data_IF_127481697138
#
_entry.id   IF_127481697138
#
_cell.length_a   1.000
_cell.length_b   1.000
_cell.length_c   1.000
_cell.angle_alpha   90.00
_cell.angle_beta   90.00
_cell.angle_gamma   90.00
#
_symmetry.space_group_name_H-M   'P 1'
#
loop_
_entity.id
_entity.type
_entity.pdbx_description
1 polymer ?
#
# COMPACT_ATOMS: atom_id res chain seq x y z
N UNK A 1 16.05 -60.94 6.34
CA UNK A 1 15.37 -60.07 6.30
C UNK A 1 15.41 -58.61 5.76
N UNK A 2 14.78 -57.95 5.22
CA UNK A 2 14.94 -56.86 4.43
C UNK A 2 14.08 -56.01 4.53
N UNK A 3 14.93 -54.78 5.39
CA UNK A 3 14.24 -53.48 5.83
C UNK A 3 13.84 -52.45 4.48
N UNK A 4 12.73 -52.25 4.56
CA UNK A 4 12.48 -51.41 3.04
C UNK A 4 11.99 -49.84 3.91
N UNK A 5 12.90 -49.15 3.98
CA UNK A 5 12.92 -47.60 4.44
C UNK A 5 11.73 -46.77 3.29
N UNK A 6 10.59 -46.68 3.46
CA UNK A 6 9.76 -45.87 2.77
C UNK A 6 10.15 -44.39 3.54
N UNK A 7 10.47 -43.63 1.91
CA UNK A 7 10.94 -42.06 2.21
C UNK A 7 9.60 -41.75 2.31
N UNK A 8 8.95 -41.05 3.14
CA UNK A 8 7.66 -40.26 2.56
C UNK A 8 7.72 -38.70 2.56
N UNK A 9 8.10 -38.51 1.25
CA UNK A 9 8.23 -36.71 0.90
C UNK A 9 7.21 -35.92 1.29
N UNK A 10 7.09 -35.36 2.41
CA UNK A 10 6.47 -34.29 2.53
C UNK A 10 6.42 -32.76 1.69
N UNK A 11 5.73 -33.20 0.75
CA UNK A 11 5.92 -31.70 -0.26
C UNK A 11 5.06 -30.45 0.23
N UNK A 12 5.90 -29.52 0.86
CA UNK A 12 5.37 -28.68 1.86
C UNK A 12 4.77 -27.67 0.67
N UNK A 13 3.58 -27.62 0.37
CA UNK A 13 2.48 -26.59 -0.73
C UNK A 13 2.93 -25.48 0.28
N UNK A 14 4.32 -24.74 0.15
CA UNK A 14 4.56 -23.39 0.05
C UNK A 14 3.42 -22.57 -0.14
N UNK A 15 2.43 -21.42 0.08
CA UNK A 15 1.67 -20.63 -0.67
C UNK A 15 2.46 -19.72 -1.21
N UNK A 16 2.67 -19.70 -2.78
CA UNK A 16 3.05 -18.69 -2.94
C UNK A 16 1.70 -17.41 -2.75
N UNK A 17 2.06 -17.06 -1.63
CA UNK A 17 1.52 -15.82 -1.53
C UNK A 17 2.35 -14.25 -2.16
N UNK A 18 1.99 -14.15 -3.40
CA UNK A 18 2.23 -13.36 -4.37
C UNK A 18 1.81 -12.33 -3.53
N UNK A 19 2.41 -12.14 -2.44
CA UNK A 19 2.24 -10.97 -1.29
C UNK A 19 2.87 -9.64 -1.21
N UNK A 20 2.11 -8.34 -0.89
CA UNK A 20 2.93 -7.25 -1.11
C UNK A 20 3.71 -7.02 -0.57
N UNK A 21 4.96 -6.51 -0.64
CA UNK A 21 6.25 -6.52 -0.18
C UNK A 21 6.07 -6.10 1.50
N UNK A 22 6.13 -7.07 2.55
CA UNK A 22 6.26 -6.38 3.92
C UNK A 22 7.59 -5.14 3.83
N UNK A 23 7.56 -4.20 4.76
CA UNK A 23 8.18 -2.80 4.83
C UNK A 23 8.69 -3.24 5.98
N UNK A 24 9.25 -4.49 6.84
CA UNK A 24 9.89 -5.07 7.99
C UNK A 24 10.53 -3.79 8.41
N UNK A 25 11.04 -3.08 7.90
CA UNK A 25 12.16 -1.84 8.84
C UNK A 25 11.70 -0.62 8.94
N UNK A 26 9.82 -0.51 8.13
CA UNK A 26 9.30 0.68 8.85
C UNK A 26 9.03 0.74 10.42
N UNK A 27 9.22 -0.09 11.08
CA UNK A 27 8.49 -0.17 12.39
C UNK A 27 7.02 0.64 12.47
N UNK A 28 7.10 1.45 13.33
CA UNK A 28 5.74 2.01 13.81
C UNK A 28 5.04 2.71 12.89
N UNK A 29 6.06 3.18 11.55
CA UNK A 29 5.90 3.46 10.31
C UNK A 29 5.04 3.15 9.03
N UNK A 30 5.03 1.33 9.54
CA UNK A 30 4.65 0.17 8.54
C UNK A 30 3.20 0.22 8.48
N UNK A 31 2.61 0.43 7.45
CA UNK A 31 0.96 0.00 7.62
C UNK A 31 0.49 -0.97 7.53
N UNK A 32 -0.69 -1.22 8.75
CA UNK A 32 -1.01 -2.41 9.12
C UNK A 32 -1.21 -3.30 7.84
N UNK A 33 -1.46 -4.69 7.74
CA UNK A 33 -1.06 -5.96 6.95
C UNK A 33 -2.69 -5.80 6.11
N UNK A 34 -3.33 -5.79 6.99
CA UNK A 34 -5.01 -6.08 6.71
C UNK A 34 -5.39 -4.73 5.95
N UNK A 35 -4.82 -3.61 5.90
CA UNK A 35 -5.48 -2.27 5.35
C UNK A 35 -4.35 -2.42 4.29
N UNK A 36 -3.32 -3.22 4.01
CA UNK A 36 -2.52 -2.98 3.14
C UNK A 36 -2.52 -3.62 1.99
N UNK A 37 -2.75 -5.10 2.14
CA UNK A 37 -3.26 -6.17 1.08
C UNK A 37 -4.23 -5.93 0.49
N UNK A 38 -5.03 -4.81 0.55
CA UNK A 38 -6.53 -4.46 0.37
C UNK A 38 -6.19 -3.14 -0.20
N UNK A 39 -5.53 -2.20 -0.04
CA UNK A 39 -5.35 -0.99 -0.96
C UNK A 39 -4.33 -1.31 -1.95
N UNK A 40 -3.63 -1.92 -1.87
CA UNK A 40 -2.24 -2.43 -2.57
C UNK A 40 -2.76 -2.81 -4.16
N UNK A 41 -3.88 -4.23 -3.67
CA UNK A 41 -3.89 -5.19 -4.95
C UNK A 41 -5.24 -3.94 -5.78
N UNK A 42 -6.09 -2.92 -4.96
CA UNK A 42 -7.10 -2.56 -5.40
C UNK A 42 -6.27 -0.99 -6.49
N UNK A 43 -5.30 -0.57 -5.61
CA UNK A 43 -4.56 0.60 -6.18
C UNK A 43 -4.14 -0.13 -7.63
N UNK A 44 -3.67 -1.30 -7.77
CA UNK A 44 -3.19 -1.62 -9.31
C UNK A 44 -4.39 -2.33 -9.98
N UNK A 45 -5.09 -2.78 -9.26
CA UNK A 45 -6.23 -2.71 -10.35
C UNK A 45 -7.00 -2.00 -10.85
N UNK A 46 -6.92 -0.49 -10.50
CA UNK A 46 -7.89 0.77 -10.90
C UNK A 46 -6.45 1.36 -11.89
N UNK A 47 -5.26 0.79 -11.78
CA UNK A 47 -4.08 1.30 -12.85
C UNK A 47 -4.85 1.18 -13.97
N UNK A 48 -4.80 -0.16 -14.24
CA UNK A 48 -5.07 -0.24 -15.65
C UNK A 48 -3.73 -0.72 -16.48
N UNK A 49 -2.58 -0.81 -16.00
CA UNK A 49 -1.41 -0.29 -15.83
C UNK A 49 -0.88 -1.65 -16.48
N UNK A 50 0.02 -2.34 -17.00
CA UNK A 50 0.74 -3.18 -17.34
C UNK A 50 1.55 -3.86 -16.10
N UNK A 51 1.46 -4.08 -15.04
CA UNK A 51 2.05 -4.93 -13.84
C UNK A 51 2.51 -5.67 -14.24
N UNK A 52 3.83 -6.21 -13.83
CA UNK A 52 4.79 -7.53 -13.77
C UNK A 52 4.48 -8.09 -12.77
N UNK A 53 4.53 -7.38 -11.63
CA UNK A 53 5.03 -7.85 -10.60
C UNK A 53 4.53 -6.80 -9.62
N UNK A 54 3.81 -6.92 -7.95
CA UNK A 54 3.76 -5.55 -7.03
C UNK A 54 4.60 -5.21 -5.90
N UNK A 55 5.74 -5.97 -6.56
CA UNK A 55 7.18 -5.69 -6.05
C UNK A 55 8.07 -4.45 -6.74
N UNK A 56 7.55 -4.68 -7.98
CA UNK A 56 7.98 -3.55 -8.83
C UNK A 56 7.39 -2.24 -8.65
N UNK A 57 6.73 -2.27 -8.18
CA UNK A 57 5.61 -1.11 -8.46
C UNK A 57 5.60 -0.13 -6.82
N UNK A 58 5.46 -1.12 -5.75
CA UNK A 58 5.23 -0.26 -4.52
C UNK A 58 6.37 -0.36 -4.06
N UNK A 59 6.54 0.59 -3.31
CA UNK A 59 7.86 1.13 -2.73
C UNK A 59 7.58 1.87 -1.67
N UNK A 60 8.27 1.05 -0.56
CA UNK A 60 8.60 1.40 1.04
C UNK A 60 8.52 2.53 1.55
N UNK A 61 9.36 3.65 0.80
CA UNK A 61 10.03 4.57 0.98
C UNK A 61 8.66 5.97 0.72
N UNK A 62 8.25 5.41 0.00
CA UNK A 62 6.79 5.77 -0.50
C UNK A 62 5.97 5.56 0.62
N UNK A 63 5.41 4.33 0.92
CA UNK A 63 5.02 4.12 2.38
C UNK A 63 5.49 4.55 3.75
N UNK A 64 6.70 4.73 3.79
CA UNK A 64 7.20 5.36 4.98
C UNK A 64 6.88 7.35 5.39
N UNK A 65 7.37 7.79 3.87
CA UNK A 65 6.52 9.00 3.71
C UNK A 65 5.16 9.43 3.73
N UNK A 66 4.51 8.67 3.16
CA UNK A 66 3.24 8.52 3.72
C UNK A 66 2.78 8.73 5.49
N UNK A 67 3.73 7.58 5.87
CA UNK A 67 3.47 7.77 7.57
C UNK A 67 3.82 8.75 7.95
N UNK A 68 4.76 9.28 7.62
CA UNK A 68 5.56 10.84 8.44
C UNK A 68 4.37 11.76 8.01
N UNK A 69 3.99 11.86 6.79
CA UNK A 69 3.15 12.92 6.20
C UNK A 69 1.72 12.86 7.19
N UNK A 70 0.98 11.66 7.57
CA UNK A 70 0.10 11.73 8.48
C UNK A 70 0.54 12.00 9.84
N UNK A 71 1.55 11.89 10.05
CA UNK A 71 2.18 11.87 11.44
C UNK A 71 1.95 13.68 11.78
N UNK A 72 2.10 14.30 10.49
CA UNK A 72 2.53 15.65 11.26
C UNK A 72 1.39 16.61 10.65
N UNK A 73 1.18 17.85 10.64
CA UNK A 73 0.23 18.87 10.55
C UNK A 73 0.53 18.87 8.89
N UNK A 74 0.13 18.25 8.22
CA UNK A 74 -0.52 18.51 7.00
C UNK A 74 -0.12 19.63 5.59
N UNK A 75 1.88 19.86 5.70
CA UNK A 75 2.34 21.20 5.41
C UNK A 75 2.84 20.97 4.22
N UNK A 76 2.90 19.58 3.47
CA UNK A 76 3.56 19.18 2.16
C UNK A 76 2.99 18.42 0.84
N UNK A 77 1.77 18.52 0.76
CA UNK A 77 1.43 17.99 -0.22
C UNK A 77 1.26 18.61 -1.89
N UNK A 78 1.88 20.12 -1.24
CA UNK A 78 1.71 21.21 -2.39
C UNK A 78 2.94 20.09 -3.18
N UNK A 79 4.05 20.95 -2.21
CA UNK A 79 5.92 19.99 -2.56
C UNK A 79 6.00 18.35 -3.72
N UNK A 80 4.98 17.97 -3.17
CA UNK A 80 5.08 16.25 -4.01
C UNK A 80 4.83 16.80 -5.13
N UNK A 81 3.62 17.37 -5.42
CA UNK A 81 3.59 18.03 -6.66
C UNK A 81 4.76 18.34 -7.64
N UNK A 82 6.00 19.20 -6.93
CA UNK A 82 6.90 19.53 -7.58
C UNK A 82 7.75 18.66 -7.58
N UNK A 83 8.05 17.55 -6.74
CA UNK A 83 9.33 16.24 -6.97
C UNK A 83 7.91 15.15 -7.90
N UNK A 84 7.01 15.06 -8.82
CA UNK A 84 6.59 14.52 -9.26
C UNK A 84 5.79 13.17 -8.76
N UNK A 85 5.38 13.36 -7.74
CA UNK A 85 4.44 12.79 -6.57
C UNK A 85 2.75 13.24 -6.26
N UNK A 86 1.57 12.47 -7.17
CA UNK A 86 0.48 12.66 -6.65
C UNK A 86 0.04 12.42 -5.50
N UNK A 87 -0.31 12.84 -4.67
CA UNK A 87 -1.17 12.74 -3.22
C UNK A 87 -2.84 12.30 -3.26
N UNK A 88 -3.06 11.26 -2.91
CA UNK A 88 -3.92 10.83 -2.65
C UNK A 88 -4.69 10.33 -1.25
N UNK A 89 -5.10 11.88 -0.46
CA UNK A 89 -5.25 12.08 0.60
C UNK A 89 -6.80 11.23 1.06
N UNK A 90 -6.89 10.32 1.97
CA UNK A 90 -8.74 10.68 2.42
C UNK A 90 -8.78 10.38 3.89
N UNK A 91 -9.47 10.93 4.54
CA UNK A 91 -10.29 10.83 6.00
C UNK A 91 -11.71 10.99 6.04
N UNK A 92 -11.72 9.78 6.96
CA UNK A 92 -13.13 9.76 7.19
C UNK A 92 -13.37 9.25 8.83
N UNK A 93 -14.30 9.91 9.39
CA UNK A 93 -14.50 9.88 10.97
C UNK A 93 -15.07 8.06 11.80
N UNK A 94 -14.47 7.84 12.31
CA UNK A 94 -15.00 5.94 12.81
C UNK A 94 -16.40 6.73 12.88
N UNK A 95 -17.04 5.41 12.25
CA UNK A 95 -18.66 5.43 12.66
C UNK A 95 -18.75 3.94 13.68
N UNK A 96 -19.72 4.13 14.24
CA UNK A 96 -20.22 3.01 15.32
C UNK A 96 -21.08 2.18 14.34
N UNK A 97 -19.43 0.87 14.88
CA UNK A 97 -20.44 -0.45 14.04
C UNK A 97 -19.04 -0.50 12.55
N UNK A 98 -18.89 0.26 11.79
CA UNK A 98 -18.24 0.50 10.56
C UNK A 98 -17.03 -0.21 10.78
N UNK A 99 -16.47 -1.86 9.52
CA UNK A 99 -15.48 -2.57 9.91
C UNK A 99 -14.44 -1.35 9.44
N UNK A 100 -13.24 -1.27 9.96
CA UNK A 100 -11.74 -1.28 9.15
C UNK A 100 -11.95 -1.59 8.13
N UNK A 101 -12.62 -2.58 7.51
CA UNK A 101 -12.82 -3.06 5.57
C UNK A 101 -13.70 -1.74 4.84
N UNK A 102 -14.68 -1.58 5.41
CA UNK A 102 -15.49 -0.19 4.95
C UNK A 102 -14.70 0.98 5.00
N UNK A 103 -14.16 1.10 5.77
CA UNK A 103 -13.55 2.56 5.54
C UNK A 103 -12.18 2.44 4.84
N UNK A 104 -11.39 1.42 4.36
CA UNK A 104 -10.93 1.19 3.86
C UNK A 104 -11.12 1.31 2.34
N UNK A 105 -12.29 0.39 1.81
CA UNK A 105 -13.51 0.72 0.83
C UNK A 105 -13.36 2.07 0.72
N UNK A 106 -14.27 2.74 1.56
CA UNK A 106 -14.17 4.35 1.37
C UNK A 106 -13.35 5.51 0.77
N UNK A 107 -11.83 5.03 1.46
CA UNK A 107 -10.72 5.31 0.67
C UNK A 107 -10.64 5.03 -0.57
N UNK A 108 -10.64 3.70 -0.86
CA UNK A 108 -10.78 3.06 -2.18
C UNK A 108 -11.43 3.25 -3.51
N UNK A 109 -12.93 3.34 -2.86
CA UNK A 109 -14.02 4.08 -3.89
C UNK A 109 -13.97 5.61 -4.39
N UNK A 110 -13.08 6.38 -3.28
CA UNK A 110 -13.07 7.27 -3.59
C UNK A 110 -11.91 8.23 -4.69
N UNK A 111 -10.39 7.08 -4.49
CA UNK A 111 -9.22 6.84 -5.37
C UNK A 111 -9.86 6.10 -6.55
N UNK A 112 -10.66 5.80 -7.05
CA UNK A 112 -11.25 4.95 -7.97
C UNK A 112 -10.95 5.68 -9.29
N UNK A 113 -11.64 6.94 -9.18
CA UNK A 113 -12.26 8.18 -9.93
C UNK A 113 -10.91 8.58 -10.15
N UNK A 114 -10.00 8.40 -9.52
CA UNK A 114 -9.04 9.45 -10.18
C UNK A 114 -7.35 8.81 -10.30
N UNK A 115 -7.23 7.40 -9.80
CA UNK A 115 -5.82 6.50 -10.37
C UNK A 115 -6.11 6.01 -11.86
N UNK A 116 -7.26 6.25 -12.82
CA UNK A 116 -6.80 5.97 -13.35
C UNK A 116 -6.28 7.12 -14.80
N UNK A 117 -6.36 8.07 -14.02
CA UNK A 117 -6.23 9.45 -14.87
C UNK A 117 -4.59 9.86 -14.45
N UNK A 118 -3.81 8.97 -13.32
CA UNK A 118 -2.33 9.62 -13.04
C UNK A 118 -1.56 8.47 -13.52
N UNK A 119 -0.97 8.29 -14.08
CA UNK A 119 0.33 7.55 -14.70
C UNK A 119 0.99 7.46 -13.77
N UNK A 120 2.13 6.27 -13.13
CA UNK A 120 2.65 6.31 -12.01
C UNK A 120 3.62 5.05 -11.93
N UNK A 121 5.17 5.24 -11.62
CA UNK A 121 5.87 4.50 -11.79
C UNK A 121 5.82 3.65 -10.86
N UNK A 122 6.25 3.92 -9.31
CA UNK A 122 6.00 3.28 -7.88
C UNK A 122 5.03 4.20 -7.45
N UNK A 123 4.31 3.84 -6.60
CA UNK A 123 3.22 3.95 -5.62
C UNK A 123 3.78 3.21 -3.75
N UNK A 124 3.43 4.36 -3.30
CA UNK A 124 3.43 3.46 -1.61
C UNK A 124 2.35 4.48 -1.26
N UNK A 125 1.71 3.46 0.02
CA UNK A 125 0.04 4.37 0.77
C UNK A 125 0.61 3.93 2.33
N UNK A 126 -0.20 4.43 3.37
CA UNK A 126 -0.14 4.87 4.65
C UNK A 126 -1.40 4.46 5.10
N UNK A 127 -1.85 4.13 5.91
CA UNK A 127 -2.82 4.26 7.29
C UNK A 127 -2.98 4.69 8.58
N UNK A 128 -3.33 5.82 9.31
CA UNK A 128 -2.90 5.98 10.95
C UNK A 128 -4.96 5.99 11.16
N UNK A 129 -4.89 6.02 12.32
CA UNK A 129 -6.16 6.05 13.31
C UNK A 129 -5.52 6.87 14.59
N UNK A 130 -6.26 8.14 14.28
CA UNK A 130 -6.09 9.42 15.11
C UNK A 130 -7.29 9.64 15.93
N UNK A 131 -7.94 9.77 16.90
CA UNK A 131 -9.04 10.63 17.67
C UNK A 131 -10.38 10.15 16.91
N UNK A 132 -10.16 8.53 16.79
CA UNK A 132 -11.86 8.25 15.82
C UNK A 132 -11.64 8.45 14.47
N UNK A 133 -10.86 9.08 13.89
CA UNK A 133 -10.21 9.39 12.77
C UNK A 133 -9.21 8.36 12.09
N UNK A 134 -10.09 7.71 10.71
CA UNK A 134 -9.35 7.32 9.88
C UNK A 134 -8.79 7.77 8.62
N UNK A 135 -7.22 8.05 8.57
CA UNK A 135 -6.83 8.76 7.61
C UNK A 135 -6.11 7.81 6.92
N UNK A 136 -5.94 8.09 5.77
CA UNK A 136 -5.10 7.32 4.57
C UNK A 136 -4.48 8.22 3.60
N UNK A 137 -3.34 8.09 3.28
CA UNK A 137 -2.23 8.70 2.36
C UNK A 137 -1.86 7.53 1.21
N UNK A 138 -2.09 7.33 -0.28
CA UNK A 138 -1.31 7.20 -1.33
C UNK A 138 -0.41 8.36 -1.83
N UNK A 139 0.56 7.63 -2.25
CA UNK A 139 0.85 8.66 -3.04
C UNK A 139 2.10 7.49 -4.50
N UNK A 140 1.51 8.84 -5.15
CA UNK A 140 1.96 7.72 -6.50
C UNK A 140 3.37 8.63 -7.67
N UNK A 141 4.17 8.02 -7.81
CA UNK A 141 5.10 8.82 -8.55
C UNK A 141 5.42 8.54 -9.31
N UNK A 142 5.32 9.66 -10.39
CA UNK A 142 5.29 9.68 -11.99
C UNK A 142 6.33 10.36 -12.80
N UNK A 143 7.31 11.12 -11.53
CA UNK A 143 8.68 11.37 -12.12
C UNK A 143 9.76 10.56 -11.76
N UNK A 144 10.25 9.77 -12.46
CA UNK A 144 11.77 9.41 -11.57
C UNK A 144 12.69 10.35 -11.59
N UNK A 145 13.38 10.97 -10.53
CA UNK A 145 14.56 11.83 -10.04
C UNK A 145 15.91 11.28 -10.86
N UNK A 146 16.43 11.60 -12.02
CA UNK A 146 17.68 10.73 -11.96
C UNK A 146 18.96 12.12 -11.24
N UNK A 147 18.81 11.73 -9.93
CA UNK A 147 20.15 12.07 -9.38
C UNK A 147 21.00 11.45 -9.60
N UNK A 148 21.62 11.63 -10.61
CA UNK A 148 23.17 11.19 -11.07
C UNK A 148 24.17 11.43 -9.89
#
# INVERSE_FOLDING_TARGET
MAMWYTIIALVSVIPLSHGVPPCYDLGEHAMKQEVKDQIVQKVIFYSEQPITSVSSVYDCDLEKMAGEILEGPHKYLKFLEEIGIHALPFSISETPGATLYLMTHAALDTWKKHIPKVPFVTFGCNYKENHGAHHYLCLLRYKVDFSS
#
